data_IF_484900478760
#
_entry.id   IF_484900478760
#
_cell.length_a   1.000
_cell.length_b   1.000
_cell.length_c   1.000
_cell.angle_alpha   90.00
_cell.angle_beta   90.00
_cell.angle_gamma   90.00
#
_symmetry.space_group_name_H-M   'P 1'
#
loop_
_entity.id
_entity.type
_entity.pdbx_description
1 polymer ?
#
# COMPACT_ATOMS: atom_id res chain seq x y z
N UNK A 1 11.63 -22.19 -1.78
CA UNK A 1 11.57 -21.54 -0.56
C UNK A 1 11.54 -19.78 -1.11
N UNK A 2 11.77 -19.33 -2.28
CA UNK A 2 11.52 -17.87 -2.56
C UNK A 2 9.97 -17.26 -2.34
N UNK A 3 9.21 -18.80 -2.71
CA UNK A 3 7.76 -18.33 -2.45
C UNK A 3 7.58 -18.02 -1.32
N UNK A 4 7.86 -18.23 -0.55
CA UNK A 4 7.40 -18.67 1.06
C UNK A 4 8.16 -17.85 1.36
N UNK A 5 9.17 -17.11 1.54
CA UNK A 5 9.78 -16.06 1.76
C UNK A 5 9.48 -14.45 1.23
N UNK A 6 8.71 -14.48 -0.07
CA UNK A 6 7.73 -13.59 -0.73
C UNK A 6 6.81 -13.72 0.25
N UNK A 7 5.92 -14.32 0.01
CA UNK A 7 4.67 -14.57 0.99
C UNK A 7 4.50 -14.05 2.32
N UNK A 8 5.96 -14.78 3.29
CA UNK A 8 5.91 -13.86 4.66
C UNK A 8 6.15 -12.09 4.26
N UNK A 9 7.04 -11.92 3.97
CA UNK A 9 7.42 -10.24 3.73
C UNK A 9 6.42 -9.51 3.21
N UNK A 10 4.90 -10.00 2.28
CA UNK A 10 3.54 -9.43 1.90
C UNK A 10 3.19 -9.70 3.09
N UNK A 11 3.09 -10.67 3.54
CA UNK A 11 2.18 -10.73 4.91
C UNK A 11 2.48 -10.06 6.56
N UNK A 12 4.15 -9.70 6.34
CA UNK A 12 4.82 -8.83 7.56
C UNK A 12 4.06 -7.16 7.12
N UNK A 13 4.34 -6.93 5.62
CA UNK A 13 4.13 -5.84 5.22
C UNK A 13 2.32 -5.14 5.15
N UNK A 14 1.36 -6.44 5.46
CA UNK A 14 -0.18 -6.49 5.95
C UNK A 14 -0.47 -5.75 7.05
N UNK A 15 0.68 -7.29 7.76
CA UNK A 15 0.70 -6.49 9.54
C UNK A 15 0.99 -5.14 9.89
N UNK A 16 1.88 -4.56 9.26
CA UNK A 16 2.41 -3.38 9.49
C UNK A 16 1.68 -1.80 9.19
N UNK A 17 1.08 -2.54 7.97
CA UNK A 17 0.06 -1.54 7.42
C UNK A 17 -1.50 -0.90 8.23
N UNK A 18 -1.61 -2.47 8.76
CA UNK A 18 -2.66 -2.70 9.39
C UNK A 18 -2.99 -1.73 10.84
N UNK A 19 -1.51 -2.31 11.81
CA UNK A 19 -1.30 -1.77 12.79
C UNK A 19 -1.21 -0.07 12.59
N UNK A 20 -0.66 0.68 11.71
CA UNK A 20 0.04 1.88 11.25
C UNK A 20 -1.63 2.70 10.94
N UNK A 21 -2.58 2.26 10.15
CA UNK A 21 -3.72 2.09 10.16
C UNK A 21 -4.53 2.32 11.67
N UNK A 22 -4.44 1.65 11.85
CA UNK A 22 -4.90 1.36 13.87
C UNK A 22 -4.49 3.01 14.41
N UNK A 23 -3.61 2.69 14.47
CA UNK A 23 -2.59 4.00 15.14
C UNK A 23 -2.90 5.62 14.45
N UNK A 24 -2.96 5.83 13.09
CA UNK A 24 -3.86 6.74 12.57
C UNK A 24 -5.25 7.16 13.07
N UNK A 25 -6.06 6.56 12.88
CA UNK A 25 -7.42 6.42 13.09
C UNK A 25 -7.20 7.19 14.44
N UNK A 26 -6.43 6.70 15.21
CA UNK A 26 -6.51 7.07 16.72
C UNK A 26 -6.22 8.84 17.23
N UNK A 27 -4.89 8.83 16.53
CA UNK A 27 -3.57 10.24 16.36
C UNK A 27 -3.74 11.40 15.17
N UNK A 28 -4.96 10.90 14.08
CA UNK A 28 -5.02 11.74 13.21
C UNK A 28 -6.21 12.23 12.99
N UNK A 29 -6.72 13.19 13.42
CA UNK A 29 -8.25 13.60 13.44
C UNK A 29 -8.63 14.28 12.46
N UNK A 30 -7.75 14.66 11.74
CA UNK A 30 -7.70 16.21 10.84
C UNK A 30 -8.45 15.84 9.98
N UNK A 31 -9.21 14.43 9.41
CA UNK A 31 -10.79 13.92 8.16
C UNK A 31 -11.16 13.21 8.86
N UNK A 32 -11.47 13.16 10.31
CA UNK A 32 -12.53 12.09 10.76
C UNK A 32 -13.54 12.46 11.20
N UNK A 33 -13.50 13.52 11.26
CA UNK A 33 -15.10 14.25 11.56
C UNK A 33 -16.08 14.42 10.02
N UNK A 34 -15.12 14.73 9.24
CA UNK A 34 -16.09 15.18 7.77
C UNK A 34 -15.62 13.08 7.16
N UNK A 35 -15.05 12.25 7.55
CA UNK A 35 -15.54 10.99 6.91
C UNK A 35 -16.85 10.01 8.06
N UNK A 36 -17.04 10.63 9.20
CA UNK A 36 -18.15 10.22 10.12
C UNK A 36 -19.34 10.80 9.54
N UNK A 37 -19.33 12.24 9.22
CA UNK A 37 -20.29 12.69 8.84
C UNK A 37 -20.91 12.29 7.09
N UNK A 38 -20.02 12.09 6.17
CA UNK A 38 -20.10 11.88 4.80
C UNK A 38 -20.69 10.24 5.06
N UNK A 39 -20.04 9.58 5.70
CA UNK A 39 -20.69 8.15 5.65
C UNK A 39 -21.68 7.57 6.00
N UNK A 40 -22.06 8.46 7.40
CA UNK A 40 -23.34 8.39 8.28
C UNK A 40 -24.37 9.13 6.95
N UNK A 41 -24.20 10.11 6.15
CA UNK A 41 -25.02 10.79 4.94
C UNK A 41 -25.07 10.15 3.95
N UNK A 42 -24.24 9.16 3.63
CA UNK A 42 -24.50 8.34 2.73
C UNK A 42 -24.92 7.16 2.85
N UNK A 43 -24.79 6.69 4.29
CA UNK A 43 -25.78 5.59 4.60
C UNK A 43 -26.31 5.91 5.61
N UNK A 44 -27.27 6.28 5.54
CA UNK A 44 -28.27 6.94 6.80
C UNK A 44 -29.04 5.20 7.40
N UNK A 45 -28.70 4.37 6.86
CA UNK A 45 -29.47 2.97 7.54
C UNK A 45 -28.18 2.59 8.70
N UNK A 46 -27.04 3.10 8.77
CA UNK A 46 -26.00 2.52 8.95
C UNK A 46 -25.91 2.70 10.61
N UNK A 47 -25.73 2.21 11.83
CA UNK A 47 -25.47 2.16 13.05
C UNK A 47 -23.87 3.24 13.12
N UNK A 48 -23.87 4.17 14.10
CA UNK A 48 -22.83 4.85 14.65
C UNK A 48 -21.79 4.00 14.79
N UNK A 49 -21.97 2.74 15.68
CA UNK A 49 -20.83 1.46 15.44
C UNK A 49 -20.28 1.19 14.07
N UNK A 50 -21.26 0.82 13.20
CA UNK A 50 -20.99 0.43 11.45
C UNK A 50 -20.48 1.51 10.95
N UNK A 51 -20.74 3.08 11.08
CA UNK A 51 -20.13 4.10 10.65
C UNK A 51 -18.39 3.91 11.35
N UNK A 52 -18.24 3.68 12.38
CA UNK A 52 -17.16 4.38 13.03
C UNK A 52 -16.23 2.81 12.42
N UNK A 53 -16.95 1.89 12.23
CA UNK A 53 -16.04 0.64 11.90
C UNK A 53 -15.54 0.80 10.43
N UNK A 54 -16.36 1.23 9.54
CA UNK A 54 -15.93 1.53 8.46
C UNK A 54 -15.20 2.59 8.12
N UNK A 55 -14.96 4.12 8.88
CA UNK A 55 -14.02 5.05 9.21
C UNK A 55 -12.81 3.88 9.28
N UNK A 56 -12.47 3.42 10.53
CA UNK A 56 -11.34 2.58 11.11
C UNK A 56 -10.67 1.97 9.64
N UNK A 57 -11.38 0.92 8.66
CA UNK A 57 -11.45 0.58 7.53
C UNK A 57 -10.93 1.25 6.21
N UNK A 58 -11.26 1.99 6.61
CA UNK A 58 -10.64 3.39 5.63
C UNK A 58 -9.26 3.45 5.71
N UNK A 59 -8.86 4.04 7.16
CA UNK A 59 -7.61 4.74 7.69
C UNK A 59 -6.36 3.31 7.03
N UNK A 60 -6.91 1.84 7.46
CA UNK A 60 -6.16 0.39 7.10
C UNK A 60 -6.13 0.83 6.15
N UNK A 61 -6.84 0.68 4.96
CA UNK A 61 -6.98 0.54 3.59
C UNK A 61 -6.00 1.85 2.99
N UNK A 62 -6.16 3.02 3.74
CA UNK A 62 -5.56 4.31 3.00
C UNK A 62 -3.58 3.94 3.24
N UNK A 63 -3.85 4.07 4.94
CA UNK A 63 -2.64 2.91 4.62
C UNK A 63 -1.52 2.23 4.05
N UNK A 64 -2.15 1.21 3.97
CA UNK A 64 -2.20 -0.18 2.94
C UNK A 64 -1.64 0.36 1.33
N UNK A 65 -2.53 1.27 1.06
CA UNK A 65 -2.12 1.48 -0.56
C UNK A 65 -0.92 2.79 -0.53
N UNK A 66 -1.00 3.13 0.40
CA UNK A 66 0.17 4.31 0.56
C UNK A 66 1.38 3.50 0.88
N UNK A 67 1.87 2.42 1.62
CA UNK A 67 2.79 1.79 1.49
C UNK A 67 3.15 0.81 0.53
N UNK A 68 1.85 -0.07 -0.18
CA UNK A 68 2.18 -0.26 -1.32
C UNK A 68 2.71 0.45 -2.74
N UNK A 69 2.60 1.55 -2.55
CA UNK A 69 2.82 2.93 -3.40
C UNK A 69 4.17 2.91 -3.06
N UNK A 70 4.82 2.98 -2.38
CA UNK A 70 6.26 3.26 -2.07
C UNK A 70 6.77 2.07 -2.01
N UNK A 71 5.97 1.08 -2.17
CA UNK A 71 6.72 -0.50 -2.51
C UNK A 71 6.76 -0.57 -4.05
N UNK A 72 5.87 -0.51 -4.67
CA UNK A 72 6.16 -0.38 -6.60
C UNK A 72 6.85 1.25 -7.16
N UNK A 73 6.85 2.37 -6.29
CA UNK A 73 8.07 3.22 -6.42
C UNK A 73 9.12 3.10 -6.25
N UNK A 74 9.36 2.01 -5.26
CA UNK A 74 11.12 1.42 -5.75
C UNK A 74 11.02 0.12 -5.76
N UNK A 75 10.45 -0.25 -6.92
CA UNK A 75 10.51 -1.66 -8.01
C UNK A 75 11.23 -1.25 -9.44
N UNK A 76 12.63 -2.02 -9.28
CA UNK A 76 13.13 -1.59 -10.51
C UNK A 76 12.15 -1.93 -11.50
N UNK A 77 12.53 -1.26 -12.59
CA UNK A 77 11.78 -1.32 -13.73
C UNK A 77 12.39 -2.60 -14.62
N UNK A 78 11.23 -3.84 -14.71
CA UNK A 78 11.89 -4.85 -15.40
C UNK A 78 12.17 -4.86 -16.80
N UNK A 79 12.13 -3.98 -17.58
CA UNK A 79 12.62 -2.97 -19.07
C UNK A 79 14.12 -2.40 -18.91
N UNK A 80 14.56 -1.94 -17.45
CA UNK A 80 15.69 -1.35 -17.04
C UNK A 80 16.92 -2.64 -17.02
N UNK A 81 17.12 -3.50 -16.48
CA UNK A 81 17.36 -4.66 -16.46
C UNK A 81 17.89 -5.62 -17.96
N UNK A 82 16.45 -5.51 -18.32
CA UNK A 82 16.81 -6.27 -19.95
C UNK A 82 17.29 -5.24 -21.07
N UNK A 83 17.08 -3.85 -21.19
CA UNK A 83 17.83 -2.65 -21.60
C UNK A 83 19.51 -2.69 -21.16
N UNK A 84 20.03 -3.12 -19.82
CA UNK A 84 21.30 -2.75 -19.31
C UNK A 84 22.23 -4.47 -19.88
N UNK A 85 21.81 -5.15 -19.74
CA UNK A 85 22.01 -6.52 -20.45
C UNK A 85 22.51 -6.44 -22.27
N UNK A 86 21.44 -5.80 -22.97
CA UNK A 86 21.65 -5.38 -24.30
C UNK A 86 22.57 -4.81 -24.57
N UNK A 87 23.01 -3.52 -23.33
CA UNK A 87 23.63 -2.98 -24.26
C UNK A 87 24.94 -3.02 -23.97
N UNK A 88 25.05 -3.44 -22.55
CA UNK A 88 26.54 -4.69 -21.87
C UNK A 88 27.16 -5.30 -23.55
N UNK A 89 25.69 -6.65 -23.47
CA UNK A 89 26.31 -7.26 -24.55
C UNK A 89 26.73 -6.61 -26.44
N UNK A 90 26.09 -5.41 -26.44
CA UNK A 90 26.28 -4.91 -27.96
C UNK A 90 27.81 -4.14 -27.94
N UNK A 91 28.35 -3.38 -26.66
CA UNK A 91 29.56 -2.89 -26.26
C UNK A 91 30.11 -3.93 -26.70
N UNK A 92 30.29 -5.10 -26.03
CA UNK A 92 31.21 -6.04 -25.84
C UNK A 92 31.54 -6.89 -27.16
N UNK A 93 30.46 -6.95 -28.04
CA UNK A 93 30.33 -7.30 -29.24
C UNK A 93 31.14 -6.79 -30.75
N UNK A 94 30.86 -5.68 -29.66
CA UNK A 94 31.78 -4.58 -30.95
C UNK A 94 33.39 -4.17 -30.93
N UNK A 95 34.00 -4.74 -29.48
CA UNK A 95 35.32 -5.25 -29.41
C UNK A 95 36.25 -6.36 -29.56
N UNK A 96 35.23 -6.82 -30.24
CA UNK A 96 35.81 -8.32 -30.99
C UNK A 96 36.07 -8.01 -32.66
#
# INVERSE_FOLDING_TARGET
>A
MLKILIFAVRLLRRILAQFLGCVAYYLIPIRKKDMLKNIALSFPEKSKKEVDFITKNVYKTFIEVRIDMFFISNMPDVGDEEKDIYIINFYNKRLE
#
